data_IF_102509069765
#
_entry.id   IF_102509069765
#
_cell.length_a   1.000
_cell.length_b   1.000
_cell.length_c   1.000
_cell.angle_alpha   90.00
_cell.angle_beta   90.00
_cell.angle_gamma   90.00
#
_symmetry.space_group_name_H-M   'P 1'
#
loop_
_entity.id
_entity.type
_entity.pdbx_description
1 polymer ?
#
# COMPACT_ATOMS: atom_id res chain seq x y z
N UNK A 1 -14.39 -0.82 33.94
CA UNK A 1 -14.19 -1.93 32.65
C UNK A 1 -14.42 -1.07 31.52
N UNK A 2 -16.07 -0.71 31.16
CA UNK A 2 -16.36 0.19 30.28
C UNK A 2 -15.38 1.38 29.84
N UNK A 3 -14.90 2.00 31.04
CA UNK A 3 -13.72 3.33 30.80
C UNK A 3 -12.70 2.92 29.89
N UNK A 4 -11.95 1.25 30.87
CA UNK A 4 -11.09 0.84 30.10
C UNK A 4 -11.13 0.44 28.58
N UNK A 5 -12.09 -0.05 28.31
CA UNK A 5 -12.96 -0.46 26.64
C UNK A 5 -13.00 0.49 25.99
N UNK A 6 -13.79 1.61 26.34
CA UNK A 6 -13.09 2.83 25.48
C UNK A 6 -12.35 3.48 24.82
N UNK A 7 -11.20 3.83 25.89
CA UNK A 7 -9.87 4.01 26.00
C UNK A 7 -9.51 2.74 24.72
N UNK A 8 -9.28 1.43 25.20
CA UNK A 8 -8.90 0.76 24.28
C UNK A 8 -9.05 1.04 22.80
N UNK A 9 -10.33 1.10 22.77
CA UNK A 9 -10.82 1.79 21.32
C UNK A 9 -10.52 3.02 20.78
N UNK A 10 -10.36 3.72 21.79
CA UNK A 10 -9.98 5.18 20.76
C UNK A 10 -8.67 4.70 20.64
N UNK A 11 -7.97 3.80 21.01
CA UNK A 11 -6.47 4.00 20.87
C UNK A 11 -6.54 3.04 19.30
N UNK A 12 -7.39 2.03 19.48
CA UNK A 12 -7.32 1.38 18.01
C UNK A 12 -7.71 2.32 17.55
N UNK A 13 -8.25 3.01 17.23
CA UNK A 13 -9.30 3.90 15.89
C UNK A 13 -8.07 4.83 15.84
N UNK A 14 -7.30 5.16 16.84
CA UNK A 14 -6.18 6.17 16.38
C UNK A 14 -5.01 5.59 15.62
N UNK A 15 -4.59 4.16 15.92
CA UNK A 15 -3.81 3.53 15.32
C UNK A 15 -4.26 3.35 13.72
N UNK A 16 -5.24 2.84 13.74
CA UNK A 16 -6.06 2.71 12.35
C UNK A 16 -5.89 3.88 11.48
N UNK A 17 -6.10 5.04 11.95
CA UNK A 17 -6.15 6.35 11.50
C UNK A 17 -4.18 6.74 11.18
N UNK A 18 -3.48 6.47 11.87
CA UNK A 18 -1.79 6.01 11.50
C UNK A 18 -1.60 5.38 10.44
N UNK A 19 -2.48 4.02 10.69
CA UNK A 19 -1.99 3.28 9.42
C UNK A 19 -2.45 3.82 7.90
N UNK A 20 -3.57 4.62 8.00
CA UNK A 20 -3.90 5.20 6.81
C UNK A 20 -2.85 5.99 6.14
N UNK A 21 -2.11 6.52 7.27
CA UNK A 21 -1.19 7.51 6.31
C UNK A 21 0.14 6.83 5.66
N UNK A 22 0.43 5.83 6.37
CA UNK A 22 1.61 5.31 6.02
C UNK A 22 1.30 4.26 4.66
N UNK A 23 -0.06 4.07 4.53
CA UNK A 23 -0.69 3.20 3.23
C UNK A 23 -0.39 4.20 2.34
N UNK A 24 -1.20 5.74 1.86
CA UNK A 24 -1.44 7.03 1.92
C UNK A 24 0.30 6.91 0.89
N UNK A 25 1.48 7.29 2.40
CA UNK A 25 3.09 7.14 1.54
C UNK A 25 3.34 6.29 1.05
N UNK A 26 2.91 4.52 0.87
CA UNK A 26 3.57 3.64 0.70
C UNK A 26 2.89 3.99 -1.29
N UNK A 27 1.91 4.33 -1.49
CA UNK A 27 1.03 4.29 -2.53
C UNK A 27 1.85 5.79 -3.36
N UNK A 28 2.31 6.90 -2.54
CA UNK A 28 2.76 7.84 -3.25
C UNK A 28 4.69 6.85 -3.37
N UNK A 29 4.74 6.54 -2.88
CA UNK A 29 6.33 6.25 -3.28
C UNK A 29 6.06 4.87 -4.44
N UNK A 30 5.00 4.22 -4.62
CA UNK A 30 4.94 3.07 -5.36
C UNK A 30 4.66 3.77 -6.71
N UNK A 31 3.73 5.08 -6.83
CA UNK A 31 3.43 5.93 -7.92
C UNK A 31 5.11 6.31 -8.51
N UNK A 32 5.95 6.79 -7.70
CA UNK A 32 7.08 7.36 -7.87
C UNK A 32 7.74 6.54 -8.63
N UNK A 33 8.00 5.15 -7.81
CA UNK A 33 8.79 4.02 -8.87
C UNK A 33 8.38 3.90 -10.07
N UNK A 34 6.94 4.26 -10.05
CA UNK A 34 6.29 3.24 -11.38
C UNK A 34 6.65 4.38 -12.76
N UNK A 35 6.54 5.85 -12.26
CA UNK A 35 7.19 7.11 -13.38
C UNK A 35 8.68 6.80 -13.60
N UNK A 36 9.47 6.08 -12.25
CA UNK A 36 11.08 5.91 -12.84
C UNK A 36 11.21 4.34 -13.33
N UNK A 37 10.49 3.60 -13.73
CA UNK A 37 10.54 2.32 -14.41
C UNK A 37 10.34 2.53 -15.53
N UNK A 38 8.83 3.50 -15.58
CA UNK A 38 8.45 3.92 -17.25
C UNK A 38 9.74 4.61 -17.84
N UNK A 39 10.50 5.71 -16.93
CA UNK A 39 11.53 6.12 -17.68
C UNK A 39 12.50 5.05 -18.06
N UNK A 40 12.91 4.01 -17.47
CA UNK A 40 14.02 3.39 -17.80
C UNK A 40 13.76 2.43 -18.60
N UNK A 41 12.52 2.03 -19.41
CA UNK A 41 12.16 1.50 -20.44
C UNK A 41 12.08 2.24 -21.41
N UNK A 42 11.38 3.24 -21.51
CA UNK A 42 11.82 4.20 -22.48
C UNK A 42 13.19 4.23 -23.01
N UNK A 43 14.08 4.83 -21.74
CA UNK A 43 15.32 4.63 -22.22
C UNK A 43 15.72 2.90 -22.59
N UNK A 44 15.45 2.10 -22.06
CA UNK A 44 15.96 0.43 -22.95
C UNK A 44 15.26 0.49 -24.51
N UNK A 45 14.28 1.14 -24.72
CA UNK A 45 13.37 1.23 -26.19
C UNK A 45 14.37 1.91 -27.05
N UNK A 46 15.02 2.91 -26.45
CA UNK A 46 16.08 4.03 -26.96
C UNK A 46 17.16 3.76 -27.43
N UNK A 47 18.02 3.07 -26.52
CA UNK A 47 19.45 1.97 -26.71
C UNK A 47 19.06 0.92 -27.74
N UNK A 48 17.97 0.19 -27.67
CA UNK A 48 17.36 -0.78 -28.45
C UNK A 48 17.96 0.04 -30.25
N UNK A 49 17.12 0.63 -30.19
CA UNK A 49 16.83 1.04 -31.61
C UNK A 49 17.75 1.82 -31.69
N UNK A 50 19.17 2.81 -31.08
CA UNK A 50 20.18 3.04 -31.13
C UNK A 50 21.25 1.77 -32.14
N UNK A 51 21.65 0.57 -30.63
CA UNK A 51 21.80 -0.44 -31.43
C UNK A 51 21.34 -1.50 -32.85
N UNK A 52 19.94 -1.01 -32.95
CA UNK A 52 19.29 -1.40 -34.23
C UNK A 52 20.33 -1.10 -35.50
N UNK A 53 20.30 0.71 -35.35
CA UNK A 53 20.89 1.97 -36.22
C UNK A 53 22.28 1.23 -36.51
N UNK A 54 23.18 1.27 -35.07
CA UNK A 54 24.65 0.89 -35.04
C UNK A 54 24.57 -0.69 -36.02
N UNK A 55 23.79 -1.76 -35.58
CA UNK A 55 24.44 -3.10 -36.43
C UNK A 55 23.80 -2.89 -37.92
N UNK A 56 22.70 -1.73 -38.50
CA UNK A 56 22.57 -1.66 -39.76
C UNK A 56 24.01 -1.13 -40.50
N UNK A 57 24.34 0.04 -39.81
CA UNK A 57 25.25 0.55 -40.59
C UNK A 57 26.83 -0.24 -40.09
N UNK A 58 26.97 -0.41 -39.10
CA UNK A 58 27.77 -2.24 -39.41
C UNK A 58 27.46 -3.13 -40.72
N UNK A 59 27.25 -3.43 -41.04
CA UNK A 59 26.66 -4.30 -41.81
C UNK A 59 27.26 -4.12 -43.33
N UNK A 60 26.52 -2.09 -43.00
CA UNK A 60 27.30 -1.55 -44.48
C UNK A 60 28.67 -1.10 -45.14
N UNK A 61 29.37 -1.12 -43.37
CA UNK A 61 30.50 -0.96 -43.72
C UNK A 61 31.23 -2.31 -44.05
N UNK A 62 30.66 -3.18 -44.03
CA UNK A 62 31.10 -4.84 -44.84
C UNK A 62 32.48 -5.21 -43.66
N UNK A 63 33.47 -5.51 -44.00
CA UNK A 63 34.92 -6.32 -43.04
C UNK A 63 34.71 -5.23 -41.97
N UNK A 64 35.12 -3.66 -42.55
CA UNK A 64 35.08 -2.42 -41.29
C UNK A 64 34.63 -2.50 -40.49
N UNK A 65 32.96 -3.02 -40.72
CA UNK A 65 31.82 -3.00 -39.53
C UNK A 65 31.65 -4.02 -38.41
N UNK A 66 32.58 -5.25 -38.79
CA UNK A 66 32.48 -6.71 -37.86
C UNK A 66 32.63 -6.50 -36.62
N UNK A 67 33.96 -5.44 -35.90
CA UNK A 67 33.34 -5.27 -34.72
C UNK A 67 32.43 -4.81 -33.93
N UNK A 68 31.87 -3.35 -34.43
CA UNK A 68 31.00 -2.63 -34.13
C UNK A 68 29.70 -4.00 -34.39
N UNK A 69 29.52 -4.26 -35.42
CA UNK A 69 28.16 -5.61 -35.24
C UNK A 69 28.32 -6.43 -33.99
N UNK A 70 29.19 -6.36 -33.73
CA UNK A 70 29.23 -7.67 -32.30
C UNK A 70 28.89 -6.99 -30.96
N UNK A 71 29.57 -5.35 -31.11
CA UNK A 71 29.23 -4.33 -30.03
C UNK A 71 28.00 -3.85 -30.04
N UNK A 72 27.31 -3.30 -30.98
CA UNK A 72 25.62 -3.81 -31.40
C UNK A 72 24.71 -4.41 -31.29
N UNK A 73 24.94 -5.68 -30.99
CA UNK A 73 24.25 -7.10 -30.87
C UNK A 73 24.13 -6.89 -29.35
N UNK A 74 25.12 -6.86 -28.69
CA UNK A 74 25.60 -7.06 -27.31
C UNK A 74 24.67 -5.43 -26.61
N UNK A 75 24.77 -4.61 -27.01
CA UNK A 75 24.53 -3.40 -26.45
C UNK A 75 22.55 -4.13 -26.98
N UNK A 76 22.31 -4.45 -27.87
CA UNK A 76 20.89 -4.55 -27.65
C UNK A 76 19.91 -5.67 -26.64
N UNK A 77 20.82 -6.63 -27.10
CA UNK A 77 21.05 -7.75 -25.91
C UNK A 77 20.62 -7.22 -24.42
N UNK A 78 21.38 -6.24 -24.48
CA UNK A 78 20.93 -5.54 -22.91
C UNK A 78 20.12 -4.87 -22.28
N UNK A 79 20.08 -3.98 -23.46
CA UNK A 79 18.91 -3.41 -23.91
C UNK A 79 17.39 -4.11 -23.17
N UNK A 80 17.78 -4.69 -24.47
CA UNK A 80 16.12 -6.25 -24.10
C UNK A 80 15.82 -6.88 -22.85
N UNK A 81 17.08 -7.01 -22.66
CA UNK A 81 17.58 -7.31 -20.72
C UNK A 81 16.51 -6.33 -20.27
N UNK A 82 17.17 -5.28 -20.01
CA UNK A 82 16.65 -3.84 -19.36
C UNK A 82 15.13 -3.69 -19.12
N UNK A 83 14.39 -3.76 -20.57
CA UNK A 83 13.55 -3.65 -20.71
C UNK A 83 12.56 -5.13 -19.92
N UNK A 84 12.73 -6.13 -20.47
CA UNK A 84 11.93 -7.23 -19.21
C UNK A 84 11.90 -7.53 -17.50
N UNK A 85 13.53 -6.71 -17.39
CA UNK A 85 13.34 -6.60 -15.98
C UNK A 85 12.40 -5.48 -15.29
N UNK A 86 12.43 -4.65 -16.04
CA UNK A 86 11.62 -3.19 -15.71
C UNK A 86 10.10 -3.92 -15.89
N UNK A 87 9.70 -4.83 -16.91
CA UNK A 87 8.42 -5.26 -17.13
C UNK A 87 7.96 -5.87 -15.53
N UNK A 88 8.96 -6.59 -15.33
CA UNK A 88 8.99 -7.53 -14.18
C UNK A 88 8.95 -6.66 -12.70
N UNK A 89 9.42 -5.46 -12.56
CA UNK A 89 9.67 -4.58 -11.50
C UNK A 89 8.13 -3.94 -11.35
N UNK A 90 7.35 -3.42 -12.90
CA UNK A 90 6.03 -3.03 -12.73
C UNK A 90 5.23 -3.36 -12.30
N UNK A 91 5.27 -5.23 -12.73
CA UNK A 91 4.26 -6.13 -12.18
C UNK A 91 4.36 -6.36 -10.54
N UNK A 92 5.37 -6.16 -10.06
CA UNK A 92 5.46 -6.20 -8.68
C UNK A 92 4.83 -4.78 -7.99
N UNK A 93 4.79 -3.32 -8.69
CA UNK A 93 4.50 -2.47 -8.36
C UNK A 93 3.21 -2.20 -8.33
N UNK A 94 2.59 -3.13 -9.46
CA UNK A 94 1.51 -3.05 -9.64
C UNK A 94 0.45 -3.86 -8.45
N UNK A 95 0.95 -5.03 -7.83
CA UNK A 95 0.62 -5.70 -7.03
C UNK A 95 1.06 -5.37 -5.54
N UNK A 96 1.88 -4.63 -5.33
CA UNK A 96 1.75 -3.63 -4.01
C UNK A 96 1.06 -2.37 -3.85
N UNK A 97 0.53 -1.78 -5.12
CA UNK A 97 -0.78 -0.98 -5.27
C UNK A 97 -2.25 -1.82 -4.80
N UNK A 98 -1.92 -2.96 -5.48
CA UNK A 98 -3.62 -3.81 -5.29
C UNK A 98 -3.37 -3.82 -3.62
N UNK A 99 -2.64 -4.29 -2.89
CA UNK A 99 -2.50 -4.70 -1.46
C UNK A 99 -2.23 -3.60 -0.47
N UNK A 100 -1.73 -2.72 -1.01
CA UNK A 100 -2.15 -1.14 -0.18
C UNK A 100 -3.58 -0.64 -0.33
N UNK A 101 -4.54 -1.17 -1.50
CA UNK A 101 -5.78 -0.87 -1.49
C UNK A 101 -6.54 -1.45 -0.28
N UNK A 102 -6.35 -3.13 -0.76
CA UNK A 102 -6.64 -4.05 0.22
C UNK A 102 -6.68 -3.46 1.55
N UNK A 103 -5.51 -3.40 1.96
CA UNK A 103 -5.07 -2.69 3.22
C UNK A 103 -5.74 -1.48 3.65
N UNK A 104 -6.22 -0.54 2.90
CA UNK A 104 -7.08 0.65 3.16
C UNK A 104 -8.45 0.86 3.27
N UNK A 105 -8.79 -0.54 2.65
CA UNK A 105 -10.44 -1.08 2.92
C UNK A 105 -10.51 -1.65 4.08
N UNK A 106 -9.59 -2.83 4.41
CA UNK A 106 -9.52 -3.38 6.10
C UNK A 106 -9.52 -2.34 6.78
N UNK A 107 -8.73 -1.44 6.71
CA UNK A 107 -8.71 -0.23 7.87
C UNK A 107 -10.33 0.54 7.99
N UNK A 108 -10.95 1.22 7.10
CA UNK A 108 -11.83 1.35 6.87
C UNK A 108 -12.87 0.72 8.18
N UNK A 109 -12.78 -0.66 7.24
CA UNK A 109 -13.92 -1.61 8.28
C UNK A 109 -13.07 -2.08 9.35
N UNK A 110 -12.20 -1.98 10.06
CA UNK A 110 -11.84 -1.92 11.45
C UNK A 110 -12.45 -0.26 11.95
N UNK A 111 -11.97 0.59 11.54
CA UNK A 111 -12.44 1.94 12.29
C UNK A 111 -14.17 1.59 12.40
N UNK A 112 -14.62 1.37 11.21
CA UNK A 112 -16.62 0.97 11.53
C UNK A 112 -17.15 0.45 12.67
N UNK A 113 -16.06 -1.49 13.01
CA UNK A 113 -16.27 -2.38 14.36
C UNK A 113 -15.83 -1.37 15.30
N UNK A 114 -14.77 -0.47 15.35
CA UNK A 114 -14.41 0.65 16.37
C UNK A 114 -15.55 1.32 17.12
N UNK A 115 -16.53 2.16 15.93
CA UNK A 115 -17.54 3.16 16.49
C UNK A 115 -18.28 2.06 16.98
N UNK A 116 -19.02 1.12 16.19
CA UNK A 116 -19.65 0.37 16.74
C UNK A 116 -19.39 -0.56 18.20
N UNK A 117 -18.58 -0.95 18.50
CA UNK A 117 -18.13 -0.98 19.75
C UNK A 117 -17.96 -0.13 20.75
N UNK A 118 -17.69 1.22 20.33
CA UNK A 118 -17.87 2.62 21.46
C UNK A 118 -19.31 2.68 21.68
N UNK A 119 -20.42 2.84 20.66
CA UNK A 119 -21.48 3.02 20.94
C UNK A 119 -22.14 1.97 21.88
N UNK A 120 -21.85 0.52 21.67
CA UNK A 120 -21.91 -0.58 22.45
C UNK A 120 -21.86 -0.40 23.73
N UNK A 121 -20.41 0.35 24.07
CA UNK A 121 -19.75 0.47 25.35
C UNK A 121 -20.31 1.72 26.05
N UNK A 122 -21.19 3.00 25.62
CA UNK A 122 -22.01 3.75 25.84
C UNK A 122 -23.04 3.40 26.49
N UNK A 123 -23.94 2.29 25.86
CA UNK A 123 -25.26 1.56 26.20
C UNK A 123 -25.08 0.96 27.12
N UNK A 124 -23.88 0.39 27.47
CA UNK A 124 -23.31 -0.42 28.53
C UNK A 124 -23.38 0.10 29.68
N UNK A 125 -22.59 1.31 29.86
CA UNK A 125 -22.63 2.39 30.89
C UNK A 125 -23.76 2.56 31.25
N UNK A 126 -24.67 3.11 30.86
CA UNK A 126 -26.14 3.47 30.82
C UNK A 126 -27.20 2.41 31.55
N UNK A 127 -26.65 1.28 31.28
CA UNK A 127 -27.52 0.31 31.76
C UNK A 127 -27.04 -0.36 32.97
N UNK A 128 -25.51 0.25 33.59
CA UNK A 128 -24.94 -0.44 34.74
C UNK A 128 -25.47 0.74 35.86
N UNK A 129 -25.47 1.88 35.08
CA UNK A 129 -25.94 3.06 35.66
C UNK A 129 -26.93 2.72 36.33
N UNK A 130 -28.17 2.52 35.48
CA UNK A 130 -29.48 2.56 35.58
C UNK A 130 -29.55 1.37 36.88
N UNK A 131 -28.82 0.57 36.71
CA UNK A 131 -29.02 -1.11 37.42
C UNK A 131 -28.56 -0.82 39.11
N UNK A 132 -27.29 0.59 39.02
CA UNK A 132 -26.76 0.71 40.39
C UNK A 132 -27.74 1.86 40.85
N UNK A 133 -28.79 2.59 40.35
CA UNK A 133 -29.91 3.45 40.62
C UNK A 133 -30.90 3.16 41.19
N UNK A 134 -31.07 1.96 40.70
CA UNK A 134 -32.42 0.63 40.57
C UNK A 134 -31.80 -0.49 42.26
N UNK A 135 -30.61 -0.64 42.07
CA UNK A 135 -30.40 -1.52 43.34
C UNK A 135 -30.06 -0.55 44.87
N UNK A 136 -29.46 0.38 44.61
CA UNK A 136 -29.87 1.70 45.78
C UNK A 136 -31.11 2.12 45.81
N UNK A 137 -32.18 2.51 45.22
CA UNK A 137 -33.64 2.14 45.98
C UNK A 137 -33.91 0.87 46.44
N UNK A 138 -33.76 -0.20 46.28
CA UNK A 138 -34.31 -1.10 46.75
C UNK A 138 -33.30 -1.82 48.19
N UNK A 139 -32.00 -1.67 48.54
CA UNK A 139 -31.19 -0.76 49.61
C UNK A 139 -31.90 -0.11 50.58
N UNK A 140 -32.53 1.04 49.94
CA UNK A 140 -32.97 1.94 50.62
C UNK A 140 -34.28 1.87 51.06
N UNK A 141 -35.53 0.43 50.19
CA UNK A 141 -36.79 0.71 50.72
C UNK A 141 -36.58 -0.47 51.66
N UNK A 142 -35.21 -1.53 51.94
CA UNK A 142 -35.11 -2.62 52.65
C UNK A 142 -34.71 -2.41 54.00
N UNK A 143 -33.80 -1.03 53.94
CA UNK A 143 -33.47 -0.32 55.46
C UNK A 143 -34.75 0.48 55.80
N UNK A 144 -35.07 0.33 56.87
CA UNK A 144 -36.29 0.70 58.07
C UNK A 144 -37.61 0.05 57.77
N UNK A 145 -37.93 -0.74 58.04
CA UNK A 145 -38.49 -1.34 59.62
C UNK A 145 -38.44 -2.05 60.44
#
# INVERSE_FOLDING_TARGET
MVEKTTNNIQSVTNTMRNNVHLVDDLSTQSDSISSITQTIKDIADQINLLALNAAIEAARAGEHGRGFAVVADEVRKLAERTGKSVTEIAAIIGSIREITQQVVTNINMGAEESEKTLELSYQTKELVEEIKTATDRVAQGIGVV
#
